data_IF_463361010685
#
_entry.id   IF_463361010685
#
_cell.length_a   1.000
_cell.length_b   1.000
_cell.length_c   1.000
_cell.angle_alpha   90.00
_cell.angle_beta   90.00
_cell.angle_gamma   90.00
#
_symmetry.space_group_name_H-M   'P 1'
#
loop_
_entity.id
_entity.type
_entity.pdbx_description
1 polymer ?
#
# COMPACT_ATOMS: atom_id res chain seq x y z
N UNK A 1 1.94 -22.13 -2.85
CA UNK A 1 2.56 -20.89 -1.86
C UNK A 1 1.30 -19.64 -1.01
N UNK A 2 0.23 -19.32 -2.02
CA UNK A 2 -0.72 -18.32 -1.63
C UNK A 2 -1.95 -18.87 -0.96
N UNK A 3 -1.95 -20.48 -1.33
CA UNK A 3 -3.20 -20.86 -0.41
C UNK A 3 -3.46 -21.09 0.85
N UNK A 4 -2.02 -21.03 1.53
CA UNK A 4 -2.53 -21.08 3.04
C UNK A 4 -3.00 -20.04 3.79
N UNK A 5 -2.69 -18.81 3.06
CA UNK A 5 -2.87 -17.45 3.16
C UNK A 5 -3.95 -16.98 3.76
N UNK A 6 -4.04 -16.66 5.38
CA UNK A 6 -4.99 -16.48 5.94
C UNK A 6 -6.00 -15.11 4.88
N UNK A 7 -5.55 -14.03 4.44
CA UNK A 7 -5.79 -13.17 3.60
C UNK A 7 -6.48 -13.79 2.39
N UNK A 8 -6.11 -14.66 1.29
CA UNK A 8 -6.09 -15.43 0.12
C UNK A 8 -7.82 -15.31 0.22
N UNK A 9 -8.89 -14.82 1.23
CA UNK A 9 -10.32 -15.06 1.28
C UNK A 9 -10.71 -13.79 0.75
N UNK A 10 -9.68 -12.55 1.24
CA UNK A 10 -10.32 -11.75 1.19
C UNK A 10 -9.62 -11.02 -0.18
N UNK A 11 -8.68 -11.48 -0.67
CA UNK A 11 -8.11 -11.35 -1.93
C UNK A 11 -8.59 -11.77 -3.32
N UNK A 12 -9.62 -12.05 -2.96
CA UNK A 12 -10.25 -12.65 -4.70
C UNK A 12 -11.30 -11.79 -5.55
N UNK A 13 -10.53 -12.06 -6.56
CA UNK A 13 -11.06 -11.04 -8.05
C UNK A 13 -12.03 -11.80 -8.36
N UNK A 14 -12.65 -12.83 -8.07
CA UNK A 14 -14.23 -13.55 -8.47
C UNK A 14 -14.85 -12.38 -8.36
N UNK A 15 -15.76 -12.21 -9.82
CA UNK A 15 -16.50 -11.23 -9.89
C UNK A 15 -16.05 -9.59 -9.96
N UNK A 16 -14.80 -9.23 -9.86
CA UNK A 16 -14.34 -8.24 -10.35
C UNK A 16 -13.87 -8.01 -11.42
N UNK A 17 -14.43 -6.39 -12.14
CA UNK A 17 -13.17 -6.08 -13.59
C UNK A 17 -12.60 -5.01 -13.26
N UNK A 18 -11.50 -4.95 -14.45
CA UNK A 18 -10.98 -3.74 -14.17
C UNK A 18 -11.85 -2.42 -15.09
N UNK A 19 -11.21 -1.33 -13.98
CA UNK A 19 -12.14 -0.36 -14.40
C UNK A 19 -10.60 0.69 -14.55
N UNK A 20 -9.57 0.58 -14.46
CA UNK A 20 -8.64 1.69 -15.14
C UNK A 20 -7.15 1.45 -14.78
N UNK A 21 -6.30 1.80 -15.46
CA UNK A 21 -4.57 1.34 -15.27
C UNK A 21 -3.96 2.95 -14.96
N UNK A 22 -3.34 2.77 -14.04
CA UNK A 22 -2.52 4.13 -14.04
C UNK A 22 -0.87 4.03 -13.87
N UNK A 23 -0.53 4.85 -14.61
CA UNK A 23 1.25 4.76 -14.84
C UNK A 23 1.94 5.56 -14.39
N UNK A 24 2.12 5.17 -13.04
CA UNK A 24 3.39 6.18 -12.35
C UNK A 24 4.51 6.17 -12.52
N UNK A 25 5.29 7.23 -12.60
CA UNK A 25 6.55 7.55 -13.04
C UNK A 25 7.22 8.17 -11.97
N UNK A 26 8.14 7.20 -11.40
CA UNK A 26 9.15 7.29 -9.54
C UNK A 26 10.47 7.83 -9.67
N UNK A 27 10.66 8.69 -9.18
CA UNK A 27 11.85 9.33 -9.30
C UNK A 27 13.23 8.42 -8.20
N UNK A 28 13.13 7.29 -7.59
CA UNK A 28 13.70 6.97 -6.74
C UNK A 28 13.50 5.49 -7.39
N UNK A 29 14.80 4.51 -5.84
CA UNK A 29 14.93 3.25 -6.63
C UNK A 29 13.95 2.41 -6.28
N UNK A 30 13.52 1.40 -6.69
CA UNK A 30 12.45 0.11 -6.71
C UNK A 30 12.53 -0.11 -5.16
N UNK A 31 13.50 -0.68 -4.81
CA UNK A 31 13.26 -0.84 -3.29
C UNK A 31 13.04 0.24 -2.51
N UNK A 32 13.56 1.06 -2.44
CA UNK A 32 12.88 2.33 -1.40
C UNK A 32 11.23 2.48 -1.52
N UNK A 33 10.58 2.46 -2.76
CA UNK A 33 9.07 1.80 -3.01
C UNK A 33 8.63 0.55 -2.05
N UNK A 34 9.31 -0.23 -2.26
CA UNK A 34 8.69 -1.55 -1.74
C UNK A 34 9.11 -1.29 -0.09
N UNK A 35 10.18 -0.81 0.33
CA UNK A 35 10.44 -0.30 1.62
C UNK A 35 9.53 0.74 2.51
N UNK A 36 8.86 1.66 1.47
CA UNK A 36 7.76 2.37 2.00
C UNK A 36 6.34 1.74 2.12
N UNK A 37 6.34 0.82 1.24
CA UNK A 37 4.76 -0.11 1.14
C UNK A 37 5.23 -1.22 2.73
N UNK A 38 5.92 -1.13 3.05
CA UNK A 38 6.32 -2.49 3.72
C UNK A 38 6.76 -1.84 5.44
N UNK A 39 5.95 -0.97 5.59
CA UNK A 39 6.20 -0.52 6.77
C UNK A 39 4.65 0.56 7.25
N UNK A 40 3.95 -0.04 8.22
CA UNK A 40 2.93 1.11 8.78
C UNK A 40 3.57 2.56 9.75
N UNK A 41 5.05 2.41 10.14
CA UNK A 41 4.62 3.58 10.90
C UNK A 41 5.04 5.21 10.65
N UNK A 42 5.05 4.78 8.74
CA UNK A 42 4.46 6.52 8.77
C UNK A 42 3.16 6.41 8.62
N UNK A 43 2.26 5.95 8.53
CA UNK A 43 0.69 5.94 8.18
C UNK A 43 0.48 6.90 9.14
N UNK A 44 0.15 7.07 10.04
CA UNK A 44 -0.33 7.57 10.98
C UNK A 44 -0.12 9.51 11.50
N UNK A 45 1.32 9.41 11.24
CA UNK A 45 2.42 10.78 11.25
C UNK A 45 2.45 11.38 10.28
N UNK A 46 2.26 10.91 9.09
CA UNK A 46 2.39 11.31 7.53
C UNK A 46 1.16 11.24 6.63
N UNK A 47 0.10 10.56 6.85
CA UNK A 47 -0.76 10.51 6.09
C UNK A 47 -2.18 11.09 6.66
N UNK A 48 -2.17 12.30 6.31
CA UNK A 48 -3.85 13.08 7.49
C UNK A 48 -4.95 11.94 6.95
N UNK A 49 -5.12 12.05 5.31
CA UNK A 49 -6.17 11.09 4.89
C UNK A 49 -6.26 9.67 5.12
N UNK A 50 -5.64 8.98 5.00
CA UNK A 50 -5.32 7.46 5.42
C UNK A 50 -5.18 7.13 6.62
N UNK A 51 -4.67 8.23 7.87
CA UNK A 51 -4.04 7.77 8.97
C UNK A 51 -5.69 8.30 10.00
N UNK A 52 -6.21 8.62 9.01
CA UNK A 52 -7.96 8.65 9.72
C UNK A 52 -8.96 7.47 9.33
N UNK A 53 -7.84 6.64 8.47
CA UNK A 53 -9.25 5.68 7.92
C UNK A 53 -9.01 4.34 8.05
N UNK A 54 -7.74 4.45 8.42
CA UNK A 54 -6.62 3.15 8.69
C UNK A 54 -6.38 3.22 10.26
N UNK A 55 -6.40 1.71 11.18
CA UNK A 55 -5.94 1.91 12.23
C UNK A 55 -4.36 0.79 12.39
N UNK A 56 -3.39 1.10 12.53
CA UNK A 56 -2.28 0.18 12.79
C UNK A 56 -1.96 -0.47 14.09
N UNK A 57 -3.03 0.48 14.94
CA UNK A 57 -3.07 -0.64 16.14
C UNK A 57 -3.19 -1.75 16.40
N UNK A 58 -4.05 -2.43 15.20
CA UNK A 58 -4.45 -3.93 15.16
C UNK A 58 -4.12 -4.25 14.49
N UNK A 59 -2.24 -3.84 14.01
CA UNK A 59 -1.78 -4.63 12.76
C UNK A 59 -1.24 -5.56 13.01
N UNK A 60 -1.83 -6.71 12.27
CA UNK A 60 -1.39 -8.13 12.05
C UNK A 60 -0.08 -8.26 10.82
N UNK A 61 0.67 -9.15 10.63
CA UNK A 61 1.78 -9.78 10.28
C UNK A 61 1.18 -10.67 9.84
N UNK A 62 1.47 -11.28 8.31
CA UNK A 62 1.31 -12.58 7.77
C UNK A 62 2.84 -12.51 7.08
N UNK A 63 3.91 -13.50 7.33
CA UNK A 63 4.39 -13.77 6.44
C UNK A 63 5.07 -15.39 6.21
N UNK A 64 5.77 -15.34 4.70
CA UNK A 64 6.15 -16.52 3.99
C UNK A 64 7.13 -16.85 3.39
N UNK A 65 7.68 -17.42 2.80
CA UNK A 65 9.10 -17.64 1.90
C UNK A 65 9.27 -16.51 1.09
N UNK A 66 8.36 -15.74 0.36
CA UNK A 66 8.59 -14.65 -0.91
C UNK A 66 7.23 -13.97 -0.62
N UNK A 67 6.44 -13.38 0.52
CA UNK A 67 5.63 -12.84 0.68
C UNK A 67 5.17 -11.93 1.96
N UNK A 68 4.61 -11.26 2.07
CA UNK A 68 4.24 -10.69 3.54
C UNK A 68 2.87 -9.92 3.50
N UNK A 69 2.40 -10.34 4.27
CA UNK A 69 0.82 -9.06 4.27
C UNK A 69 0.74 -8.76 5.50
N UNK A 70 0.34 -7.32 5.53
CA UNK A 70 -0.65 -6.16 6.74
C UNK A 70 -1.70 -6.31 6.36
N UNK A 71 -2.37 -6.56 7.71
CA UNK A 71 -3.92 -6.32 8.55
C UNK A 71 -3.90 -5.70 9.08
N UNK A 72 -4.59 -4.34 8.43
CA UNK A 72 -5.15 -3.14 10.02
C UNK A 72 -6.62 -2.47 9.81
N UNK A 73 -6.91 -2.74 10.84
CA UNK A 73 -8.34 -2.18 11.63
C UNK A 73 -8.86 -0.53 10.77
N UNK A 74 -10.15 -0.66 10.85
CA UNK A 74 -10.63 0.74 10.49
C UNK A 74 -10.47 1.76 11.87
N UNK A 75 -10.25 2.78 11.56
CA UNK A 75 -10.31 3.73 12.21
C UNK A 75 -11.61 4.21 12.63
N UNK A 76 -11.59 4.13 14.10
CA UNK A 76 -13.23 5.07 14.63
C UNK A 76 -14.38 4.90 13.95
N UNK A 77 -14.54 3.76 13.16
CA UNK A 77 -15.79 3.77 12.04
C UNK A 77 -15.72 4.65 11.15
N UNK A 78 -14.63 5.53 10.47
CA UNK A 78 -14.92 6.31 9.72
C UNK A 78 -15.54 7.33 9.96
N UNK A 79 -15.54 8.17 11.54
CA UNK A 79 -16.48 8.98 11.64
C UNK A 79 -15.83 10.56 11.61
N UNK A 80 -14.42 10.56 11.18
CA UNK A 80 -13.89 11.81 10.97
C UNK A 80 -12.59 11.44 10.02
N UNK A 81 -12.57 11.90 8.75
CA UNK A 81 -11.76 12.24 7.98
C UNK A 81 -10.28 13.24 8.28
N UNK A 82 -9.20 12.95 7.66
CA UNK A 82 -8.29 13.90 7.70
C UNK A 82 -7.77 14.60 6.18
N UNK A 83 -8.38 14.48 5.56
CA UNK A 83 -8.76 15.48 4.37
C UNK A 83 -10.09 15.54 3.50
N UNK A 84 -10.32 16.44 2.48
CA UNK A 84 -11.48 16.38 2.08
C UNK A 84 -11.90 15.67 0.65
N UNK A 85 -10.83 15.06 0.80
CA UNK A 85 -10.65 13.85 -0.47
C UNK A 85 -11.17 13.08 0.03
N UNK A 86 -10.26 12.32 1.80
CA UNK A 86 -10.73 11.01 2.02
C UNK A 86 -12.30 11.13 3.11
N UNK A 87 -12.78 12.62 2.66
CA UNK A 87 -14.23 12.47 3.41
C UNK A 87 -14.51 11.87 2.41
N UNK A 88 -14.67 12.51 1.05
CA UNK A 88 -15.71 11.72 0.05
C UNK A 88 -15.68 10.11 -0.16
N UNK A 89 -14.84 9.56 0.34
CA UNK A 89 -14.27 8.31 0.42
C UNK A 89 -14.73 7.12 1.84
N UNK A 90 -14.66 8.01 2.81
CA UNK A 90 -15.28 7.88 3.94
C UNK A 90 -17.24 7.87 3.87
N UNK A 91 -17.52 8.62 3.25
CA UNK A 91 -18.82 8.91 2.85
C UNK A 91 -19.18 7.64 1.54
N UNK A 92 -18.50 7.59 0.44
CA UNK A 92 -18.80 6.66 -0.06
C UNK A 92 -19.01 5.06 0.11
N UNK A 93 -17.80 4.82 0.65
CA UNK A 93 -17.73 3.51 1.65
C UNK A 93 -18.61 3.31 2.65
N UNK A 94 -19.42 4.49 3.52
CA UNK A 94 -20.36 4.20 4.44
C UNK A 94 -22.02 4.02 3.75
N UNK A 95 -21.72 5.01 2.41
CA UNK A 95 -23.25 5.15 1.53
C UNK A 95 -23.21 3.23 1.07
N UNK A 96 -22.41 3.00 0.38
CA UNK A 96 -22.46 1.37 -0.18
C UNK A 96 -22.36 0.83 0.95
N UNK A 97 -22.13 0.72 2.14
CA UNK A 97 -22.57 -0.35 3.08
C UNK A 97 -23.54 -0.39 4.02
N UNK A 98 -23.90 0.92 3.57
CA UNK A 98 -25.92 0.87 4.22
C UNK A 98 -25.51 1.85 5.86
N UNK A 99 -24.22 2.40 6.35
CA UNK A 99 -23.74 3.26 6.94
C UNK A 99 -23.09 2.17 8.09
N UNK A 100 -22.85 0.87 7.70
CA UNK A 100 -21.79 -0.03 8.38
C UNK A 100 -20.39 0.07 8.12
N UNK A 101 -19.42 0.00 9.35
CA UNK A 101 -17.77 -0.01 8.67
C UNK A 101 -17.66 -1.17 8.34
N UNK A 102 -16.25 -1.25 7.61
CA UNK A 102 -16.21 -1.98 6.81
C UNK A 102 -15.08 -3.20 7.98
N UNK A 103 -14.92 -4.73 7.54
CA UNK A 103 -13.92 -5.22 7.98
C UNK A 103 -13.37 -5.23 8.61
N UNK A 104 -12.21 -4.89 7.50
CA UNK A 104 -11.17 -4.03 7.79
C UNK A 104 -10.99 -2.47 7.20
N UNK A 105 -9.74 -2.00 7.34
CA UNK A 105 -9.43 -0.70 7.06
C UNK A 105 -8.32 -1.03 5.57
N UNK A 106 -7.81 -1.70 5.62
CA UNK A 106 -6.67 -2.19 4.45
C UNK A 106 -6.34 -3.76 5.00
N UNK A 107 -5.76 -4.33 3.62
CA UNK A 107 -5.01 -5.64 3.91
C UNK A 107 -3.80 -5.41 2.37
N UNK A 108 -2.44 -4.93 2.57
CA UNK A 108 -1.66 -4.83 1.78
C UNK A 108 -1.07 -5.92 1.82
N UNK A 109 -0.79 -6.88 0.71
CA UNK A 109 0.25 -8.07 0.07
C UNK A 109 1.49 -7.25 -0.57
N UNK A 110 2.44 -8.05 -0.26
CA UNK A 110 3.84 -7.91 -1.01
C UNK A 110 4.21 -9.51 -1.85
N UNK A 111 4.07 -9.23 -3.09
CA UNK A 111 4.40 -10.49 -3.52
C UNK A 111 5.78 -10.54 -3.92
N UNK A 112 6.99 -10.98 -3.06
CA UNK A 112 8.75 -10.62 -3.79
C UNK A 112 8.97 -10.99 -4.75
N UNK A 113 9.42 -10.21 -6.11
CA UNK A 113 9.90 -8.76 -5.40
C UNK A 113 9.35 -7.37 -5.85
N UNK A 114 8.27 -7.94 -6.36
CA UNK A 114 7.80 -6.30 -7.30
C UNK A 114 5.93 -6.17 -7.17
N UNK A 115 5.44 -7.21 -6.93
CA UNK A 115 4.32 -7.02 -6.65
C UNK A 115 3.31 -6.94 -5.40
N UNK A 116 2.60 -5.81 -5.04
CA UNK A 116 1.77 -5.48 -4.50
C UNK A 116 -0.08 -5.72 -4.51
N UNK A 117 -0.52 -6.31 -4.44
CA UNK A 117 -1.84 -6.34 -3.95
C UNK A 117 -2.62 -5.61 -2.33
N UNK A 118 -3.41 -4.59 -2.98
CA UNK A 118 -3.82 -3.89 -1.96
C UNK A 118 -5.85 -4.48 -1.78
N UNK A 119 -6.17 -4.76 -1.02
CA UNK A 119 -7.58 -4.09 -0.41
C UNK A 119 -7.84 -3.39 0.22
N UNK A 120 -9.40 -2.23 -0.11
CA UNK A 120 -9.82 -1.79 0.72
C UNK A 120 -11.10 -1.73 0.27
N UNK A 121 -11.92 -1.45 1.02
CA UNK A 121 -13.17 -1.53 1.66
C UNK A 121 -13.84 -1.62 0.19
N UNK A 122 -14.40 -2.72 -0.71
CA UNK A 122 -14.88 -3.16 -2.50
C UNK A 122 -13.59 -2.33 -3.24
N UNK A 123 -12.55 -2.87 -3.06
CA UNK A 123 -11.73 -2.47 -3.96
C UNK A 123 -10.25 -3.21 -4.02
N UNK A 124 -10.04 -3.74 -5.24
CA UNK A 124 -8.37 -4.13 -5.18
C UNK A 124 -7.86 -3.44 -5.97
N UNK A 125 -6.56 -3.34 -5.93
CA UNK A 125 -5.72 -2.69 -6.72
C UNK A 125 -4.17 -3.16 -6.76
N UNK A 126 -3.78 -3.22 -7.53
CA UNK A 126 -2.72 -3.78 -8.17
C UNK A 126 -1.32 -3.28 -8.79
N UNK A 127 -0.67 -2.94 -7.83
CA UNK A 127 0.57 -2.30 -8.05
C UNK A 127 1.58 -3.27 -8.49
N UNK A 128 2.80 -3.21 -9.57
CA UNK A 128 3.31 -3.87 -10.32
C UNK A 128 5.00 -2.66 -10.47
N UNK A 129 5.89 -2.78 -9.91
CA UNK A 129 7.03 -1.85 -9.79
C UNK A 129 8.26 -2.42 -10.66
N UNK A 130 8.88 -1.64 -11.64
CA UNK A 130 9.13 -1.73 -13.03
C UNK A 130 10.39 -0.91 -12.46
N UNK A 131 12.15 -1.30 -12.31
CA UNK A 131 13.13 -0.22 -11.94
C UNK A 131 13.46 0.09 -13.54
N UNK A 132 13.80 1.20 -13.70
CA UNK A 132 13.97 1.50 -15.28
C UNK A 132 15.20 2.05 -14.70
N UNK A 133 16.17 1.93 -13.42
CA UNK A 133 17.50 2.63 -13.33
C UNK A 133 17.55 2.27 -11.96
N UNK A 134 18.88 3.08 -11.49
CA UNK A 134 19.34 2.66 -9.88
C UNK A 134 17.81 3.87 -9.02
N UNK A 135 17.49 5.20 -9.69
CA UNK A 135 17.04 5.85 -9.34
C UNK A 135 15.40 6.22 -10.39
N UNK A 136 15.31 5.42 -10.94
CA UNK A 136 14.05 5.31 -12.01
C UNK A 136 13.57 4.28 -11.57
N UNK A 137 11.99 4.42 -11.41
CA UNK A 137 10.95 3.39 -11.71
C UNK A 137 9.13 3.58 -11.89
N UNK A 138 9.01 2.60 -12.81
CA UNK A 138 7.75 2.87 -12.57
C UNK A 138 6.94 2.11 -12.33
N UNK A 139 5.53 2.01 -11.83
CA UNK A 139 4.78 1.78 -10.90
C UNK A 139 3.83 1.53 -12.07
N UNK A 140 2.89 0.46 -12.03
CA UNK A 140 1.80 0.00 -12.97
C UNK A 140 0.67 -0.44 -12.35
N UNK A 141 0.16 0.51 -12.03
CA UNK A 141 -1.29 0.42 -10.88
C UNK A 141 -2.71 0.10 -11.24
N UNK A 142 -3.37 -1.67 -11.15
CA UNK A 142 -4.58 -1.88 -11.72
C UNK A 142 -5.61 -1.42 -10.78
N UNK A 143 -6.78 -1.02 -11.25
CA UNK A 143 -7.90 -1.14 -9.82
C UNK A 143 -8.79 -1.48 -10.41
N UNK A 144 -9.73 -2.39 -9.93
CA UNK A 144 -10.59 -3.46 -9.70
C UNK A 144 -11.32 -3.39 -8.45
N UNK A 145 -13.17 -3.17 -9.58
CA UNK A 145 -13.98 -3.18 -8.50
C UNK A 145 -15.37 -4.26 -8.85
N UNK A 146 -16.03 -4.18 -7.75
CA UNK A 146 -17.22 -5.40 -8.33
C UNK A 146 -17.56 -4.80 -9.64
N UNK A 147 -18.61 -5.81 -9.83
CA UNK A 147 -19.18 -5.44 -11.65
C UNK A 147 -20.39 -4.84 -11.21
N UNK A 148 -20.81 -4.57 -10.11
CA UNK A 148 -22.31 -3.73 -9.74
C UNK A 148 -21.70 -2.16 -9.80
N UNK A 149 -20.23 -1.87 -9.27
CA UNK A 149 -19.89 -1.09 -8.58
C UNK A 149 -19.46 -0.25 -10.27
N UNK A 150 -18.36 -0.98 -11.08
CA UNK A 150 -17.84 -0.59 -12.52
C UNK A 150 -19.15 -0.39 -13.34
N UNK A 151 -20.42 -1.11 -13.31
CA UNK A 151 -21.27 -0.51 -14.03
C UNK A 151 -22.41 0.87 -13.90
N UNK A 152 -22.74 0.90 -12.30
CA UNK A 152 -23.58 1.56 -11.41
C UNK A 152 -23.13 2.47 -10.48
N UNK A 153 -21.83 2.45 -9.65
CA UNK A 153 -21.11 3.69 -8.68
C UNK A 153 -20.16 4.46 -9.33
N UNK A 154 -20.34 4.91 -10.63
CA UNK A 154 -19.00 6.07 -10.26
C UNK A 154 -18.50 7.07 -9.79
N UNK A 155 -18.99 7.70 -8.72
CA UNK A 155 -18.25 8.11 -7.89
C UNK A 155 -18.03 7.56 -6.69
N UNK A 156 -18.32 6.18 -6.04
CA UNK A 156 -17.41 5.45 -5.75
C UNK A 156 -15.91 5.02 -6.15
N UNK A 157 -15.75 4.95 -7.46
CA UNK A 157 -14.50 4.54 -8.08
C UNK A 157 -13.79 6.16 -8.59
N UNK A 158 -14.63 7.15 -8.40
CA UNK A 158 -13.89 8.41 -8.52
C UNK A 158 -13.04 9.05 -7.13
N UNK A 159 -14.39 8.89 -6.13
CA UNK A 159 -13.61 8.84 -4.27
C UNK A 159 -12.75 8.09 -4.02
N UNK A 160 -12.93 6.81 -4.15
CA UNK A 160 -11.62 5.60 -3.88
C UNK A 160 -10.07 6.13 -4.63
N UNK A 161 -10.03 6.42 -6.10
CA UNK A 161 -8.73 6.53 -6.73
C UNK A 161 -8.55 7.70 -6.93
N UNK A 162 -8.88 8.91 -6.53
CA UNK A 162 -8.68 10.45 -5.53
C UNK A 162 -8.03 10.53 -4.19
N UNK A 163 -8.41 8.96 -3.75
CA UNK A 163 -7.92 9.04 -1.89
C UNK A 163 -7.01 8.36 -2.16
N UNK A 164 -6.90 7.35 -3.09
CA UNK A 164 -5.27 6.42 -3.63
C UNK A 164 -4.34 7.32 -3.72
N UNK A 165 -4.34 8.04 -5.04
CA UNK A 165 -3.49 9.21 -5.62
C UNK A 165 -3.24 10.41 -4.49
N UNK A 166 -4.14 10.82 -3.69
CA UNK A 166 -3.29 11.44 -2.41
C UNK A 166 -2.25 10.71 -2.10
N UNK A 167 -2.46 9.61 -1.33
CA UNK A 167 -1.38 8.68 -0.79
C UNK A 167 -0.12 8.34 -1.48
N UNK A 168 -0.84 8.10 -2.42
CA UNK A 168 0.41 7.69 -3.34
C UNK A 168 1.41 9.15 -3.61
N UNK A 169 0.68 10.19 -3.64
CA UNK A 169 2.18 11.69 -3.85
C UNK A 169 2.76 11.83 -2.46
N UNK A 170 1.83 11.54 -1.36
CA UNK A 170 2.66 11.31 -0.26
C UNK A 170 3.55 10.29 0.46
N UNK A 171 3.42 9.23 -0.19
CA UNK A 171 4.47 8.23 -0.29
C UNK A 171 5.62 8.83 -1.29
N UNK A 172 5.34 9.21 -2.31
CA UNK A 172 6.06 9.79 -3.09
C UNK A 172 7.48 10.79 -2.42
N UNK A 173 6.75 11.76 -1.70
CA UNK A 173 7.71 12.40 -0.83
C UNK A 173 8.36 11.90 -0.04
N UNK A 174 7.90 10.79 0.59
CA UNK A 174 8.65 10.03 1.83
C UNK A 174 9.70 9.11 0.63
N UNK A 175 9.79 8.95 -0.15
CA UNK A 175 10.54 8.13 -0.95
C UNK A 175 11.42 8.35 -1.88
N UNK A 176 11.49 9.82 -2.13
CA UNK A 176 12.40 10.86 -2.40
C UNK A 176 12.91 11.16 -1.73
N UNK A 177 12.79 11.61 -0.02
CA UNK A 177 13.78 12.29 0.46
C UNK A 177 14.30 10.79 1.04
N UNK A 178 14.01 9.46 0.99
CA UNK A 178 14.57 8.60 1.82
C UNK A 178 16.04 8.30 0.67
N UNK A 179 15.80 8.35 -0.57
CA UNK A 179 16.54 7.73 -1.86
C UNK A 179 17.86 9.43 -1.66
N UNK A 180 17.19 10.68 -1.84
CA UNK A 180 18.32 11.67 -1.85
C UNK A 180 19.45 11.50 -0.82
N UNK A 181 18.67 10.74 0.94
CA UNK A 181 19.73 11.01 1.76
C UNK A 181 20.77 9.41 1.38
N UNK A 182 20.13 8.76 0.97
CA UNK A 182 21.15 7.60 0.61
C UNK A 182 21.99 7.85 -0.53
N UNK A 183 21.94 8.86 -1.41
CA UNK A 183 22.75 9.08 -2.44
C UNK A 183 23.68 10.35 -1.84
N UNK A 184 23.60 10.85 -1.11
CA UNK A 184 24.50 11.73 -0.31
C UNK A 184 25.55 10.88 0.46
N UNK A 185 24.40 9.85 1.31
CA UNK A 185 25.52 8.75 2.05
C UNK A 185 26.66 8.38 0.94
N UNK A 186 26.22 7.45 -0.29
CA UNK A 186 26.81 7.07 -1.26
C UNK A 186 28.36 7.64 -1.63
N UNK A 187 27.52 9.57 -2.23
CA UNK A 187 28.86 10.43 -2.72
C UNK A 187 29.77 10.59 -1.88
N UNK A 188 29.45 10.43 -0.33
CA UNK A 188 30.73 10.85 0.50
C UNK A 188 31.42 9.11 1.20
N UNK A 189 30.64 7.82 0.52
CA UNK A 189 31.68 6.40 0.34
C UNK A 189 31.40 5.99 1.76
N UNK A 190 30.02 6.26 2.50
CA UNK A 190 29.66 6.21 3.74
C UNK A 190 28.38 5.79 4.02
N UNK A 191 28.46 4.13 4.77
CA UNK A 191 27.01 4.07 4.91
C UNK A 191 26.68 3.72 6.13
N UNK A 192 25.29 4.09 6.06
CA UNK A 192 24.69 4.10 7.34
C UNK A 192 23.58 3.19 7.99
N UNK A 193 23.08 2.47 9.00
CA UNK A 193 22.03 1.62 8.82
C UNK A 193 21.33 1.97 10.25
N UNK A 194 20.12 1.85 10.66
CA UNK A 194 19.25 1.93 11.54
C UNK A 194 18.52 0.68 11.90
N UNK A 195 18.20 0.50 13.23
CA UNK A 195 17.45 -0.84 13.06
C UNK A 195 16.19 -0.76 12.89
N UNK A 196 15.01 -1.86 12.61
CA UNK A 196 13.90 -1.81 12.60
C UNK A 196 13.33 -1.23 13.66
N UNK A 197 11.91 -0.91 13.88
CA UNK A 197 11.01 -0.60 14.60
C UNK A 197 9.98 -1.50 14.87
N UNK A 198 10.13 -2.55 15.99
CA UNK A 198 8.58 -3.50 15.41
C UNK A 198 7.38 -2.73 16.67
N UNK A 199 6.22 -3.46 15.92
CA UNK A 199 6.04 -4.18 14.76
C UNK A 199 5.77 -3.73 13.22
N UNK A 200 5.98 -2.24 13.65
CA UNK A 200 5.40 -1.46 12.41
C UNK A 200 6.42 -1.83 10.73
N UNK A 201 7.97 -2.30 11.31
CA UNK A 201 8.47 -2.21 10.04
C UNK A 201 9.09 -3.48 9.90
N UNK A 202 8.39 -4.58 10.62
CA UNK A 202 8.57 -5.81 10.78
C UNK A 202 9.09 -6.40 9.09
N UNK A 203 7.93 -5.88 8.07
CA UNK A 203 7.95 -6.13 6.96
C UNK A 203 9.40 -5.65 6.23
N UNK A 204 9.82 -4.77 6.39
CA UNK A 204 11.49 -4.22 5.85
C UNK A 204 12.06 -5.17 6.12
N UNK A 205 12.01 -5.54 7.56
CA UNK A 205 13.48 -6.62 7.88
C UNK A 205 12.84 -8.11 7.08
N UNK A 206 11.60 -7.93 7.15
CA UNK A 206 11.78 -9.64 6.23
C UNK A 206 12.10 -9.55 4.91
N UNK A 207 11.30 -8.78 4.00
CA UNK A 207 12.22 -8.43 2.68
C UNK A 207 13.50 -7.86 2.71
N UNK A 208 14.06 -7.52 3.33
CA UNK A 208 15.61 -6.94 3.37
C UNK A 208 16.19 -8.49 3.61
N UNK A 209 16.00 -9.03 4.74
CA UNK A 209 16.36 -10.56 4.62
C UNK A 209 16.21 -11.68 3.15
N UNK A 210 14.77 -11.49 2.79
CA UNK A 210 14.44 -11.89 1.56
C UNK A 210 15.72 -11.93 0.47
N UNK A 211 15.54 -10.55 0.19
CA UNK A 211 16.54 -9.89 -0.64
C UNK A 211 17.90 -10.19 -0.60
N UNK A 212 18.39 -10.46 0.38
CA UNK A 212 19.94 -10.57 0.88
C UNK A 212 20.27 -12.23 0.42
N UNK A 213 19.27 -12.85 0.83
CA UNK A 213 18.97 -14.77 0.26
C UNK A 213 19.02 -14.58 -1.36
N UNK A 214 18.56 -13.61 -2.01
CA UNK A 214 18.61 -13.40 -3.53
C UNK A 214 19.74 -13.15 -4.16
N UNK A 215 20.80 -12.10 -3.82
CA UNK A 215 21.62 -11.28 -4.46
C UNK A 215 22.70 -12.58 -3.93
N UNK A 216 23.28 -12.86 -2.46
CA UNK A 216 24.02 -13.87 -2.12
C UNK A 216 24.45 -15.06 -3.12
N UNK A 217 25.58 -14.83 -3.86
CA UNK A 217 26.09 -15.73 -4.96
C UNK A 217 26.61 -17.05 -4.03
#
# INVERSE_FOLDING_TARGET
MLKSMVAARDLNFDGYMLDHVEIHHCDYNWKTFIEVYLEDYHVEPFHPGLGQFVSCNDLRWEMGDGYSVQTVGVNAALRKSGSATYQKWHDEVLRYNGGEAPKYGAIWLTIYPNIMVEWYPNVLVVSTVWPNGPQKTTNVVEFYYPEEIVLFERSFIDAERAAYMETCAEDDEIALRMDAGRKILLDRGVNEVGPYQSPMEDGMQHFHEWYRRQIAL
#
